data_IF_573490054812
#
_entry.id   IF_573490054812
#
_cell.length_a   1.000
_cell.length_b   1.000
_cell.length_c   1.000
_cell.angle_alpha   90.00
_cell.angle_beta   90.00
_cell.angle_gamma   90.00
#
_symmetry.space_group_name_H-M   'P 1'
#
loop_
_entity.id
_entity.type
_entity.pdbx_description
1 polymer ?
#
# COMPACT_ATOMS: atom_id res chain seq x y z
N UNK A 1 9.44 30.91 18.12
CA UNK A 1 9.09 29.92 19.14
C UNK A 1 9.96 29.54 20.04
N UNK A 2 9.74 30.25 21.35
CA UNK A 2 10.63 29.60 22.83
C UNK A 2 10.55 28.19 23.25
N UNK A 3 10.77 27.11 23.13
CA UNK A 3 10.64 25.79 23.36
C UNK A 3 11.49 25.58 25.25
N UNK A 4 11.90 24.94 26.16
CA UNK A 4 12.03 24.46 27.47
C UNK A 4 13.25 23.46 26.47
N UNK A 5 14.45 23.71 27.13
CA UNK A 5 15.76 22.86 26.66
C UNK A 5 15.39 21.45 26.64
N UNK A 6 14.63 20.76 28.06
CA UNK A 6 14.08 19.81 28.57
C UNK A 6 13.38 18.75 27.42
N UNK A 7 12.52 20.11 26.41
CA UNK A 7 12.11 19.14 25.62
C UNK A 7 12.94 19.03 23.73
N UNK A 8 13.86 19.15 23.83
CA UNK A 8 15.10 18.71 22.82
C UNK A 8 15.18 16.78 22.78
N UNK A 9 14.85 16.52 22.18
CA UNK A 9 14.75 15.22 21.90
C UNK A 9 16.17 14.68 21.19
N UNK A 10 17.00 14.05 21.59
CA UNK A 10 18.56 13.57 21.77
C UNK A 10 19.17 14.70 21.48
N UNK A 11 20.13 15.50 20.84
CA UNK A 11 20.50 16.40 21.21
C UNK A 11 20.54 17.42 19.67
N UNK A 12 21.38 18.37 20.13
CA UNK A 12 21.04 19.99 19.23
C UNK A 12 21.78 19.18 17.91
N UNK A 13 20.45 19.77 16.53
CA UNK A 13 21.56 19.37 15.45
C UNK A 13 20.96 17.76 15.24
N UNK A 14 20.86 17.02 15.88
CA UNK A 14 20.10 15.13 15.88
C UNK A 14 19.40 15.75 15.40
N UNK A 15 18.27 16.40 14.71
CA UNK A 15 16.59 16.15 14.16
C UNK A 15 16.74 15.27 13.16
N UNK A 16 17.41 15.45 12.16
CA UNK A 16 17.64 13.98 11.21
C UNK A 16 17.78 12.81 11.51
N UNK A 17 18.33 12.46 12.76
CA UNK A 17 18.73 10.89 13.08
C UNK A 17 17.46 10.51 13.78
N UNK A 18 16.55 11.44 14.56
CA UNK A 18 15.11 10.98 15.27
C UNK A 18 14.60 11.07 14.09
N UNK A 19 14.23 11.87 13.34
CA UNK A 19 13.46 11.61 12.26
C UNK A 19 13.54 10.15 11.76
N UNK A 20 14.95 9.62 11.11
CA UNK A 20 15.25 8.31 10.24
C UNK A 20 14.91 7.29 11.18
N UNK A 21 15.17 7.18 12.58
CA UNK A 21 15.02 6.14 12.97
C UNK A 21 13.77 5.43 13.30
N UNK A 22 12.55 6.60 12.98
CA UNK A 22 11.53 5.75 12.99
C UNK A 22 10.54 5.50 12.17
N UNK A 23 11.57 5.95 10.76
CA UNK A 23 11.06 5.52 9.25
C UNK A 23 10.73 4.01 9.07
N UNK A 24 11.28 3.19 9.34
CA UNK A 24 11.36 1.51 8.93
C UNK A 24 10.24 1.30 9.49
N UNK A 25 10.13 1.19 10.88
CA UNK A 25 8.88 1.36 11.60
C UNK A 25 7.41 1.93 10.88
N UNK A 26 7.60 3.18 10.73
CA UNK A 26 6.60 3.84 9.72
C UNK A 26 6.29 3.42 7.98
N UNK A 27 7.45 2.61 7.55
CA UNK A 27 7.13 2.00 6.20
C UNK A 27 6.45 0.73 6.65
N UNK A 28 6.63 0.20 7.51
CA UNK A 28 6.17 -1.30 7.82
C UNK A 28 4.49 -1.18 7.93
N UNK A 29 4.03 -0.26 9.31
CA UNK A 29 3.07 0.24 9.36
C UNK A 29 2.21 0.70 7.69
N UNK A 30 2.40 1.64 7.43
CA UNK A 30 2.00 2.37 6.11
C UNK A 30 1.92 1.38 4.78
N UNK A 31 2.43 0.08 4.95
CA UNK A 31 1.84 -1.10 4.19
C UNK A 31 0.63 -1.68 4.36
N UNK A 32 0.11 -1.72 5.65
CA UNK A 32 -1.11 -2.01 6.30
C UNK A 32 -1.82 -1.54 5.32
N UNK A 33 -1.68 -0.08 5.28
CA UNK A 33 -2.81 0.68 4.36
C UNK A 33 -3.34 0.15 3.09
N UNK A 34 -2.08 -0.39 2.58
CA UNK A 34 -2.14 -0.88 1.14
C UNK A 34 -2.96 -1.82 1.13
N UNK A 35 -2.50 -3.18 2.17
CA UNK A 35 -3.50 -4.14 2.58
C UNK A 35 -5.07 -3.66 2.68
N UNK A 36 -5.55 -2.80 3.08
CA UNK A 36 -6.57 -2.03 3.90
C UNK A 36 -7.50 -1.82 2.59
N UNK A 37 -7.06 -0.93 1.49
CA UNK A 37 -7.56 -0.53 0.57
C UNK A 37 -7.52 -1.86 -0.82
N UNK A 38 -6.52 -2.64 -0.88
CA UNK A 38 -7.00 -3.97 -1.33
C UNK A 38 -8.08 -4.58 -0.95
N UNK A 39 -8.58 -4.58 0.17
CA UNK A 39 -9.94 -5.39 0.56
C UNK A 39 -10.84 -4.55 0.43
N UNK A 40 -11.20 -3.37 0.34
CA UNK A 40 -12.48 -2.40 0.58
C UNK A 40 -12.50 -2.13 -0.91
N UNK A 41 -11.67 -2.32 -1.66
CA UNK A 41 -11.96 -2.72 -3.09
C UNK A 41 -12.78 -3.60 -3.35
N UNK A 42 -12.15 -4.84 -2.84
CA UNK A 42 -13.23 -6.29 -2.64
C UNK A 42 -14.57 -6.19 -2.02
N UNK A 43 -14.54 -5.82 -1.29
CA UNK A 43 -15.76 -5.35 -0.67
C UNK A 43 -16.94 -4.14 -1.35
N UNK A 44 -16.21 -3.29 -1.86
CA UNK A 44 -17.18 -2.60 -2.64
C UNK A 44 -17.52 -3.29 -3.89
N UNK A 45 -16.90 -3.72 -4.64
CA UNK A 45 -16.77 -4.72 -6.09
C UNK A 45 -18.21 -6.00 -6.45
N UNK A 46 -17.60 -6.58 -5.40
CA UNK A 46 -18.04 -7.90 -5.03
C UNK A 46 -19.72 -7.78 -4.97
N UNK A 47 -20.65 -6.81 -3.78
CA UNK A 47 -21.90 -6.94 -4.22
C UNK A 47 -22.21 -6.12 -5.56
N UNK A 48 -21.39 -5.18 -5.96
CA UNK A 48 -21.82 -4.50 -7.01
C UNK A 48 -21.91 -5.40 -8.47
N UNK A 49 -21.11 -6.39 -8.56
CA UNK A 49 -20.89 -7.21 -9.69
C UNK A 49 -21.90 -8.03 -9.38
N UNK A 50 -22.65 -8.51 -8.24
CA UNK A 50 -23.83 -9.91 -8.19
C UNK A 50 -25.00 -8.49 -8.78
N UNK A 51 -25.06 -7.30 -8.25
CA UNK A 51 -26.38 -6.96 -8.42
C UNK A 51 -26.67 -6.06 -9.68
N UNK A 52 -25.46 -5.46 -10.51
CA UNK A 52 -25.45 -5.16 -11.65
C UNK A 52 -25.64 -5.82 -12.67
N UNK A 53 -27.02 -5.59 -13.42
CA UNK A 53 -27.01 -6.33 -14.70
C UNK A 53 -26.69 -5.90 -16.22
N UNK A 54 -26.10 -6.30 -17.14
CA UNK A 54 -26.26 -5.99 -18.22
C UNK A 54 -26.23 -7.37 -18.98
N UNK A 55 -26.64 -7.43 -20.57
CA UNK A 55 -26.91 -8.31 -21.34
C UNK A 55 -27.89 -9.36 -20.88
N UNK A 56 -28.92 -9.15 -20.01
CA UNK A 56 -29.89 -10.21 -19.51
C UNK A 56 -29.50 -10.64 -18.37
N UNK A 57 -28.28 -10.96 -17.58
CA UNK A 57 -27.36 -11.18 -16.56
C UNK A 57 -26.24 -10.09 -15.96
N UNK A 58 -26.09 -10.55 -14.26
CA UNK A 58 -25.73 -10.05 -13.53
C UNK A 58 -24.02 -10.07 -14.12
N UNK A 59 -23.22 -8.81 -14.04
CA UNK A 59 -22.12 -8.79 -14.48
C UNK A 59 -20.71 -9.53 -14.10
N UNK A 60 -21.17 -9.83 -12.73
CA UNK A 60 -19.89 -10.66 -12.00
C UNK A 60 -20.24 -12.05 -13.12
N UNK A 61 -20.87 -12.76 -13.68
CA UNK A 61 -21.14 -14.09 -14.71
C UNK A 61 -20.19 -13.78 -15.98
N UNK A 62 -19.42 -12.80 -16.17
CA UNK A 62 -18.80 -12.24 -17.69
C UNK A 62 -17.41 -12.87 -17.47
N UNK A 63 -16.54 -13.59 -17.42
CA UNK A 63 -15.33 -14.18 -17.59
C UNK A 63 -14.21 -12.96 -17.50
N UNK A 64 -14.35 -11.98 -18.02
CA UNK A 64 -13.83 -10.84 -17.96
C UNK A 64 -13.78 -9.98 -16.50
N UNK A 65 -14.65 -10.26 -16.17
CA UNK A 65 -15.34 -9.45 -14.18
C UNK A 65 -14.81 -10.47 -13.68
N UNK A 66 -14.88 -11.83 -13.82
CA UNK A 66 -14.18 -13.26 -12.94
C UNK A 66 -12.91 -12.79 -12.94
N UNK A 67 -12.23 -12.73 -14.01
CA UNK A 67 -10.77 -12.28 -13.96
C UNK A 67 -10.26 -11.18 -13.04
N UNK A 68 -11.22 -9.99 -13.34
CA UNK A 68 -10.48 -8.96 -12.34
C UNK A 68 -10.50 -9.34 -10.77
N UNK A 69 -11.56 -9.96 -10.12
CA UNK A 69 -11.96 -10.62 -9.06
C UNK A 69 -10.61 -11.16 -9.20
N UNK A 70 -10.42 -12.38 -9.18
CA UNK A 70 -9.05 -13.30 -9.41
C UNK A 70 -7.60 -12.21 -9.31
N UNK A 71 -7.51 -11.56 -10.00
CA UNK A 71 -6.70 -10.49 -10.06
C UNK A 71 -6.44 -9.90 -8.52
N UNK A 72 -7.52 -8.94 -8.30
CA UNK A 72 -7.57 -8.51 -7.06
C UNK A 72 -7.59 -9.06 -5.37
N UNK A 73 -7.53 -10.56 -5.65
CA UNK A 73 -7.49 -11.41 -4.39
C UNK A 73 -6.43 -12.19 -4.51
N UNK A 74 -5.71 -12.51 -5.89
CA UNK A 74 -4.27 -12.83 -5.41
C UNK A 74 -2.87 -11.94 -4.93
N UNK A 75 -3.44 -10.86 -5.65
CA UNK A 75 -2.51 -8.95 -5.16
C UNK A 75 -2.76 -9.04 -3.62
N UNK A 76 -4.23 -8.85 -3.57
CA UNK A 76 -4.55 -8.64 -1.73
C UNK A 76 -3.65 -9.85 -1.08
N UNK A 77 -3.62 -11.16 -1.46
CA UNK A 77 -3.48 -11.85 -0.17
C UNK A 77 -1.90 -12.28 -0.64
N UNK A 78 -1.03 -11.96 -2.15
CA UNK A 78 0.60 -11.82 -1.78
C UNK A 78 1.06 -10.69 -1.13
N UNK A 79 -0.04 -9.39 -0.99
CA UNK A 79 1.11 -8.27 0.03
C UNK A 79 0.41 -8.65 0.93
N UNK A 80 -0.85 -9.26 1.63
CA UNK A 80 -1.22 -9.59 2.82
C UNK A 80 -0.03 -10.43 3.43
N UNK A 81 0.45 -11.53 2.96
CA UNK A 81 1.42 -12.56 3.69
C UNK A 81 2.76 -11.66 3.35
N UNK A 82 2.96 -10.89 2.60
CA UNK A 82 4.38 -10.12 2.86
C UNK A 82 4.74 -9.36 3.70
N UNK A 83 3.23 -8.35 3.94
CA UNK A 83 3.22 -7.16 5.06
C UNK A 83 3.49 -7.98 6.20
N UNK A 84 2.25 -9.33 6.60
CA UNK A 84 2.47 -10.22 7.78
C UNK A 84 4.17 -10.22 8.26
N UNK A 85 4.09 -11.26 7.06
CA UNK A 85 6.06 -11.40 7.81
C UNK A 85 6.66 -10.79 8.14
N UNK A 86 6.83 -9.51 7.08
CA UNK A 86 7.40 -8.39 7.28
C UNK A 86 7.42 -7.83 8.84
N UNK A 87 6.39 -7.85 9.21
CA UNK A 87 5.53 -7.02 10.47
C UNK A 87 6.18 -7.92 11.78
N UNK A 88 6.36 -9.41 11.46
CA UNK A 88 6.87 -10.22 12.53
C UNK A 88 7.89 -9.76 12.70
N UNK A 89 8.69 -9.47 11.86
CA UNK A 89 10.47 -9.92 11.59
C UNK A 89 10.82 -8.36 12.46
N UNK A 90 9.68 -6.98 12.12
CA UNK A 90 9.57 -5.84 13.00
C UNK A 90 9.85 -6.23 14.48
N UNK A 91 8.75 -7.28 15.10
CA UNK A 91 8.33 -7.31 16.15
C UNK A 91 9.21 -8.54 16.60
N UNK A 92 10.43 -8.62 16.57
CA UNK A 92 11.78 -9.48 16.55
C UNK A 92 12.70 -8.99 16.45
N UNK A 93 12.53 -7.47 15.93
CA UNK A 93 13.86 -7.14 15.95
C UNK A 93 14.73 -6.96 15.21
N UNK A 94 14.39 -8.21 13.73
CA UNK A 94 15.33 -8.18 12.64
C UNK A 94 14.75 -7.65 10.99
N UNK A 95 14.17 -6.79 11.52
CA UNK A 95 13.69 -5.82 10.40
C UNK A 95 14.67 -4.72 9.26
N UNK A 96 15.29 -5.23 8.46
CA UNK A 96 16.17 -4.33 7.39
C UNK A 96 15.56 -3.39 6.74
N UNK A 97 16.31 -2.26 6.98
CA UNK A 97 15.61 -1.04 6.03
C UNK A 97 15.23 -0.94 4.82
N UNK A 98 16.12 -2.27 3.58
CA UNK A 98 15.41 -3.01 3.01
C UNK A 98 14.14 -3.70 2.21
N UNK A 99 13.76 -4.33 3.63
CA UNK A 99 12.35 -5.29 4.01
C UNK A 99 11.89 -4.33 4.19
N UNK A 100 11.83 -2.61 5.41
CA UNK A 100 10.80 -2.35 5.20
C UNK A 100 10.58 -1.46 4.29
N UNK A 101 11.76 -1.16 3.39
CA UNK A 101 11.25 -0.26 1.72
C UNK A 101 10.38 -0.86 0.59
N UNK A 102 10.75 -2.22 0.66
CA UNK A 102 10.13 -2.98 -0.32
C UNK A 102 8.87 -3.26 -0.03
N UNK A 103 8.55 -3.64 1.10
CA UNK A 103 7.15 -4.05 2.00
C UNK A 103 6.35 -2.92 1.63
N UNK A 104 6.33 -1.67 1.81
CA UNK A 104 6.15 -0.57 1.46
C UNK A 104 5.53 -0.81 0.08
N UNK A 105 6.57 -0.51 -0.61
CA UNK A 105 6.58 -0.65 -1.84
C UNK A 105 6.09 -1.03 -2.48
N UNK A 106 6.06 -2.05 -2.55
CA UNK A 106 5.02 -3.83 -3.32
C UNK A 106 3.81 -3.28 -2.59
N UNK A 107 3.27 -3.16 -1.45
CA UNK A 107 1.60 -3.10 -0.90
C UNK A 107 1.38 -2.06 -1.63
N UNK A 108 1.65 -0.68 -1.78
CA UNK A 108 1.19 0.74 -2.39
C UNK A 108 1.16 0.65 -4.17
N UNK A 109 2.02 -0.11 -4.85
CA UNK A 109 1.66 -0.45 -6.33
C UNK A 109 0.81 -1.32 -6.44
N UNK A 110 1.02 -2.35 -5.54
CA UNK A 110 -0.67 -3.11 -5.64
C UNK A 110 -2.02 -2.76 -5.28
N UNK A 111 -1.89 -2.12 -4.39
CA UNK A 111 -2.99 -0.91 -3.92
C UNK A 111 -3.35 0.19 -5.01
N UNK A 112 -2.31 0.78 -5.58
CA UNK A 112 -3.09 1.56 -6.77
C UNK A 112 -3.44 0.70 -7.60
N UNK A 113 -2.74 -0.24 -7.84
CA UNK A 113 -3.49 -1.33 -9.45
C UNK A 113 -4.87 -2.14 -8.92
N UNK A 114 -5.19 -2.42 -8.10
CA UNK A 114 -6.19 -2.50 -7.15
C UNK A 114 -7.22 -1.82 -7.81
N UNK A 115 -7.02 -0.28 -6.78
CA UNK A 115 -8.15 0.43 -7.01
C UNK A 115 -8.55 1.02 -8.53
N UNK A 116 -7.38 0.70 -9.19
CA UNK A 116 -7.84 1.15 -10.46
C UNK A 116 -8.64 0.25 -11.30
N UNK A 117 -8.15 -0.91 -11.51
CA UNK A 117 -9.09 -2.11 -11.51
C UNK A 117 -10.71 -2.07 -10.82
N UNK A 118 -10.76 -1.79 -9.79
CA UNK A 118 -12.01 -1.92 -9.00
C UNK A 118 -12.90 -0.23 -9.84
N UNK A 119 -12.00 0.61 -9.77
CA UNK A 119 -13.14 1.76 -11.14
C UNK A 119 -13.44 0.90 -11.78
N UNK A 120 -12.50 0.43 -12.74
CA UNK A 120 -12.81 -0.43 -14.16
C UNK A 120 -13.93 -1.32 -14.02
N UNK A 121 -14.44 -1.53 -13.17
CA UNK A 121 -15.21 -3.10 -12.95
C UNK A 121 -16.79 -2.70 -12.64
N UNK A 122 -16.35 -0.86 -11.94
CA UNK A 122 -17.67 -0.39 -11.75
C UNK A 122 -18.14 0.31 -12.71
N UNK A 123 -17.37 0.35 -13.68
CA UNK A 123 -17.24 1.75 -15.31
C UNK A 123 -17.43 3.08 -14.27
N UNK A 124 -18.65 3.46 -15.14
CA UNK A 124 -18.91 5.24 -14.94
C UNK A 124 -19.89 5.05 -13.75
N UNK A 125 -20.26 4.21 -12.78
CA UNK A 125 -20.24 4.50 -11.25
C UNK A 125 -19.01 4.43 -10.10
N UNK A 126 -17.87 3.71 -10.93
CA UNK A 126 -16.80 3.85 -10.29
C UNK A 126 -16.13 4.96 -10.60
N UNK A 127 -16.26 5.92 -11.55
CA UNK A 127 -15.74 6.93 -11.56
C UNK A 127 -16.13 8.26 -10.69
N UNK A 128 -17.52 8.34 -10.10
CA UNK A 128 -18.30 9.29 -9.28
C UNK A 128 -17.57 9.34 -7.99
N UNK A 129 -17.73 10.37 -7.82
CA UNK A 129 -17.32 10.94 -6.97
C UNK A 129 -18.44 10.69 -5.29
N UNK A 130 -19.44 10.02 -5.67
CA UNK A 130 -20.46 9.79 -4.58
C UNK A 130 -19.79 8.15 -3.84
N UNK A 131 -19.28 7.51 -5.23
CA UNK A 131 -18.79 6.39 -4.86
C UNK A 131 -17.54 5.97 -3.89
N UNK A 132 -17.60 5.16 -2.67
CA UNK A 132 -16.30 4.47 -2.12
C UNK A 132 -14.75 4.78 -3.20
N UNK A 133 -15.31 3.95 -4.11
CA UNK A 133 -14.20 3.31 -5.05
C UNK A 133 -13.44 4.27 -6.07
N UNK A 134 -14.28 5.41 -5.60
CA UNK A 134 -13.35 6.74 -6.22
C UNK A 134 -12.57 7.42 -5.68
N UNK A 135 -12.73 7.52 -4.19
CA UNK A 135 -12.10 8.01 -3.20
C UNK A 135 -10.68 7.22 -2.85
N UNK A 136 -11.48 5.97 -2.91
CA UNK A 136 -9.95 4.71 -2.71
C UNK A 136 -9.27 4.72 -3.82
N UNK A 137 -9.52 4.76 -4.80
CA UNK A 137 -8.57 4.81 -5.76
C UNK A 137 -7.33 6.73 -5.63
N UNK A 138 -7.79 7.60 -5.19
CA UNK A 138 -7.03 8.76 -5.33
C UNK A 138 -6.25 8.29 -3.82
N UNK A 139 -6.90 7.81 -2.82
CA UNK A 139 -6.09 7.11 -1.18
C UNK A 139 -4.88 6.09 -1.70
N UNK A 140 -5.12 5.43 -2.78
CA UNK A 140 -3.82 4.54 -3.10
C UNK A 140 -2.80 5.45 -3.85
N UNK A 141 -3.34 6.41 -4.43
CA UNK A 141 -2.23 7.24 -5.01
C UNK A 141 -1.18 8.02 -4.11
N UNK A 142 -1.39 8.40 -3.48
CA UNK A 142 -0.78 9.14 -2.39
C UNK A 142 0.04 7.81 -1.55
N UNK A 143 -0.35 6.73 -1.69
CA UNK A 143 0.74 5.58 -1.19
C UNK A 143 1.75 5.33 -2.01
N UNK A 144 1.84 5.81 -3.05
CA UNK A 144 2.95 5.57 -3.88
C UNK A 144 4.04 7.26 -3.44
N UNK A 145 3.30 7.72 -2.78
CA UNK A 145 3.89 9.30 -2.56
C UNK A 145 4.60 9.47 -1.18
N UNK A 146 3.79 8.99 -0.35
CA UNK A 146 3.88 9.17 1.20
C UNK A 146 5.04 8.63 1.72
N UNK A 147 5.48 9.00 3.00
CA UNK A 147 6.47 7.96 3.48
C UNK A 147 8.07 7.98 2.11
N UNK A 148 7.93 8.53 1.22
CA UNK A 148 9.24 8.40 0.62
C UNK A 148 8.58 7.68 -0.76
N UNK A 149 8.36 7.97 -2.00
CA UNK A 149 8.14 7.55 -3.21
C UNK A 149 8.44 6.35 -3.53
N UNK A 150 7.55 5.60 -4.34
CA UNK A 150 8.34 4.59 -4.68
C UNK A 150 9.41 4.30 -5.84
N UNK A 151 10.13 5.35 -6.22
CA UNK A 151 11.56 5.62 -6.69
C UNK A 151 12.32 5.79 -5.86
N UNK A 152 12.23 6.69 -4.50
CA UNK A 152 12.74 6.41 -3.40
C UNK A 152 13.54 5.07 -2.92
N UNK A 153 12.31 4.40 -2.60
CA UNK A 153 12.17 3.11 -2.28
C UNK A 153 12.96 2.20 -3.15
N UNK A 154 12.87 2.33 -4.64
CA UNK A 154 13.82 1.40 -5.08
C UNK A 154 15.24 1.45 -4.88
N UNK A 155 15.30 2.93 -4.87
CA UNK A 155 17.08 3.41 -4.65
C UNK A 155 17.56 3.44 -3.73
N UNK A 156 16.54 3.15 -2.81
CA UNK A 156 16.96 2.73 -0.97
C UNK A 156 17.70 1.25 -1.16
N UNK A 157 16.40 0.63 -1.50
CA UNK A 157 16.43 -1.21 -1.48
C UNK A 157 17.36 -1.67 -2.32
N UNK A 158 18.31 -0.97 -3.98
CA UNK A 158 18.92 -1.55 -4.52
C UNK A 158 20.33 -1.08 -3.48
N UNK A 159 20.52 0.55 -3.19
CA UNK A 159 21.87 0.47 -2.47
C UNK A 159 22.34 -0.61 -1.04
N UNK A 160 21.48 -0.63 -0.16
CA UNK A 160 21.28 -1.18 0.61
C UNK A 160 21.71 -2.88 0.33
N UNK A 161 21.31 -3.68 -0.42
CA UNK A 161 21.96 -4.91 -1.32
C UNK A 161 22.64 -4.87 -1.40
N UNK A 162 23.27 -3.75 -2.51
CA UNK A 162 24.52 -3.86 -3.35
C UNK A 162 26.06 -3.32 -2.25
N UNK A 163 25.30 -2.28 -1.47
CA UNK A 163 26.48 -2.33 -0.54
C UNK A 163 26.35 -3.63 1.12
N UNK A 164 25.88 -4.25 1.06
CA UNK A 164 25.82 -5.49 1.72
C UNK A 164 26.50 -6.61 1.22
N UNK A 165 26.90 -6.46 -0.49
CA UNK A 165 27.72 -7.92 -1.17
C UNK A 165 29.17 -7.89 -1.09
N UNK A 166 30.05 -8.35 -0.31
CA UNK A 166 31.14 -8.44 0.14
C UNK A 166 32.18 -8.05 -1.59
N UNK A 167 32.89 -7.31 -1.08
CA UNK A 167 34.23 -6.53 -2.33
C UNK A 167 34.92 -7.58 -2.25
#
# INVERSE_FOLDING_TARGET
MEVPAGNILDAEGRGVRVLMSGLDYERVVLSGIGTGIMAACLDEIMPYMVARKQFGQSIGRFQLMQAKIADIYTRLNSARSYVYEVARACDRGQITRADAAACVLYSSEAAMLVAHQAVQAMGGTGFMNDTPVSRIFRDAKLMEIGAGTSEIRRMLIGRELLEAMPA
#
